data_IF_444442719841
#
_entry.id   IF_444442719841
#
_cell.length_a   1.000
_cell.length_b   1.000
_cell.length_c   1.000
_cell.angle_alpha   90.00
_cell.angle_beta   90.00
_cell.angle_gamma   90.00
#
_symmetry.space_group_name_H-M   'P 1'
#
loop_
_entity.id
_entity.type
_entity.pdbx_description
1 polymer ?
#
# COMPACT_ATOMS: atom_id res chain seq x y z
N UNK A 1 5.96 38.40 -33.34
CA UNK A 1 5.27 37.69 -32.17
C UNK A 1 4.51 37.12 -32.65
N UNK A 2 4.35 35.57 -31.91
CA UNK A 2 4.74 35.16 -30.54
C UNK A 2 5.16 33.46 -30.86
N UNK A 3 5.94 33.08 -30.35
CA UNK A 3 6.38 31.80 -30.43
C UNK A 3 5.55 30.68 -30.20
N UNK A 4 6.24 29.90 -31.35
CA UNK A 4 5.50 28.28 -30.88
C UNK A 4 6.32 27.82 -30.23
N UNK A 5 6.15 27.53 -28.59
CA UNK A 5 6.24 26.99 -27.52
C UNK A 5 5.83 25.49 -27.20
N UNK A 6 6.91 24.80 -28.16
CA UNK A 6 7.30 23.09 -28.00
C UNK A 6 6.92 22.89 -26.44
N UNK A 7 5.87 22.36 -25.99
CA UNK A 7 6.23 21.55 -24.68
C UNK A 7 6.27 20.01 -25.19
N UNK A 8 7.17 19.67 -25.11
CA UNK A 8 8.67 19.39 -24.23
C UNK A 8 8.25 18.22 -23.64
N UNK A 9 8.65 17.16 -23.56
CA UNK A 9 8.65 15.76 -23.15
C UNK A 9 7.60 15.23 -22.00
N UNK A 10 6.83 14.80 -22.33
CA UNK A 10 6.10 13.51 -21.42
C UNK A 10 7.02 12.30 -21.57
N UNK A 11 8.57 12.31 -21.86
CA UNK A 11 9.06 10.69 -21.87
C UNK A 11 9.34 10.61 -20.32
N UNK A 12 9.28 9.59 -19.85
CA UNK A 12 10.22 9.38 -18.45
C UNK A 12 9.57 9.52 -16.99
N UNK A 13 8.56 9.11 -17.23
CA UNK A 13 8.07 8.19 -16.12
C UNK A 13 8.43 6.59 -16.08
N UNK A 14 9.45 5.72 -16.70
CA UNK A 14 9.20 4.54 -16.59
C UNK A 14 9.84 4.38 -15.33
N UNK A 15 8.16 4.55 -14.83
CA UNK A 15 8.20 3.52 -13.17
C UNK A 15 8.57 2.33 -13.37
N UNK A 16 9.95 1.95 -12.88
CA UNK A 16 10.89 0.69 -13.30
C UNK A 16 10.08 0.18 -11.65
N UNK A 17 8.55 -0.72 -11.99
CA UNK A 17 8.21 -1.51 -11.15
C UNK A 17 8.79 -2.82 -11.30
N UNK A 18 10.09 -2.82 -11.01
CA UNK A 18 10.55 -3.78 -10.75
C UNK A 18 9.78 -5.29 -10.32
N UNK A 19 9.12 -6.08 -10.86
CA UNK A 19 7.81 -7.02 -10.58
C UNK A 19 8.33 -7.66 -9.05
N UNK A 20 7.86 -7.41 -7.68
CA UNK A 20 8.55 -8.40 -6.89
C UNK A 20 6.97 -8.18 -5.95
N UNK A 21 7.53 -9.83 -5.52
CA UNK A 21 6.60 -10.39 -4.92
C UNK A 21 6.77 -10.21 -2.90
N UNK A 22 6.62 -9.80 -2.45
CA UNK A 22 6.75 -10.15 -0.94
C UNK A 22 5.49 -11.02 -0.47
N UNK A 23 6.68 -12.21 0.47
CA UNK A 23 5.71 -13.40 1.20
C UNK A 23 6.40 -13.38 2.93
N UNK A 24 5.05 -13.99 3.40
CA UNK A 24 4.88 -14.46 4.96
C UNK A 24 4.81 -16.31 4.58
N UNK A 25 4.98 -16.48 5.51
CA UNK A 25 4.86 -18.10 5.65
C UNK A 25 3.47 -18.99 6.10
N UNK A 26 2.94 -17.55 6.35
CA UNK A 26 1.52 -18.21 6.28
C UNK A 26 0.32 -17.83 5.00
N UNK A 27 0.84 -17.53 3.66
CA UNK A 27 0.21 -17.25 2.77
C UNK A 27 0.26 -16.14 2.72
N UNK A 28 0.68 -14.97 3.35
CA UNK A 28 0.23 -13.43 3.38
C UNK A 28 1.29 -13.27 2.04
N UNK A 29 1.05 -12.17 0.74
CA UNK A 29 1.29 -11.99 0.14
C UNK A 29 1.22 -10.21 -0.15
N UNK A 30 2.12 -9.72 -1.01
CA UNK A 30 2.28 -8.45 -1.46
C UNK A 30 2.87 -8.53 -2.89
N UNK A 31 1.87 -8.30 -3.93
CA UNK A 31 2.71 -8.16 -5.29
C UNK A 31 2.73 -6.95 -5.70
N UNK A 32 3.45 -6.81 -6.11
CA UNK A 32 4.03 -5.12 -6.76
C UNK A 32 3.54 -4.98 -8.25
N UNK A 33 3.61 -6.14 -8.87
CA UNK A 33 3.62 -6.52 -10.35
C UNK A 33 2.01 -6.17 -10.68
N UNK A 34 1.07 -6.95 -9.89
CA UNK A 34 -0.47 -7.53 -10.18
C UNK A 34 -0.87 -6.59 -9.10
N UNK A 35 -0.09 -5.92 -8.17
CA UNK A 35 -0.76 -5.12 -7.32
C UNK A 35 -2.51 -5.65 -6.51
N UNK A 36 -1.67 -7.33 -6.23
CA UNK A 36 -2.40 -8.15 -5.36
C UNK A 36 -1.97 -8.73 -4.38
N UNK A 37 -3.03 -8.33 -3.57
CA UNK A 37 -2.48 -8.55 -2.04
C UNK A 37 -3.24 -9.40 -1.12
N UNK A 38 -2.88 -10.30 -0.08
CA UNK A 38 -3.35 -10.98 1.09
C UNK A 38 -2.56 -11.11 2.12
N UNK A 39 -3.63 -10.44 3.11
CA UNK A 39 -2.95 -9.90 4.29
C UNK A 39 -3.44 -10.79 5.84
N UNK A 40 -3.49 -11.95 6.06
CA UNK A 40 -4.18 -12.44 7.55
C UNK A 40 -4.20 -11.23 9.02
N UNK A 41 -5.19 -10.73 8.85
CA UNK A 41 -5.41 -9.85 10.20
C UNK A 41 -5.91 -10.65 11.14
N UNK A 42 -5.80 -11.13 12.31
CA UNK A 42 -5.93 -12.47 12.97
C UNK A 42 -6.38 -12.95 12.49
N UNK A 43 -7.66 -13.31 13.09
CA UNK A 43 -8.54 -14.68 12.19
C UNK A 43 -9.00 -14.42 10.77
N UNK A 44 -8.98 -13.75 10.55
CA UNK A 44 -9.55 -12.86 8.57
C UNK A 44 -8.52 -13.09 7.84
N UNK A 45 -8.33 -14.00 6.96
CA UNK A 45 -8.18 -13.42 5.87
C UNK A 45 -8.65 -12.04 4.56
N UNK A 46 -7.85 -11.33 4.07
CA UNK A 46 -7.90 -10.11 3.41
C UNK A 46 -7.35 -10.38 2.09
N UNK A 47 -7.86 -10.43 1.05
CA UNK A 47 -7.52 -10.60 -0.55
C UNK A 47 -7.92 -9.04 -1.29
N UNK A 48 -7.16 -8.93 -2.05
CA UNK A 48 -7.69 -8.13 -3.17
C UNK A 48 -6.73 -7.01 -3.96
N UNK A 49 -7.21 -6.22 -4.93
CA UNK A 49 -6.17 -5.45 -5.47
C UNK A 49 -6.20 -3.96 -4.63
N UNK A 50 -4.88 -3.85 -4.55
CA UNK A 50 -4.59 -2.08 -3.88
C UNK A 50 -4.18 -1.29 -4.26
N UNK A 51 -4.74 -0.23 -3.76
CA UNK A 51 -3.83 0.72 -4.29
C UNK A 51 -2.92 1.70 -3.19
N UNK A 52 -1.78 1.99 -3.98
CA UNK A 52 -0.47 2.60 -3.14
C UNK A 52 -0.79 3.85 -3.14
N UNK A 53 -0.40 4.27 -1.97
CA UNK A 53 0.05 6.60 -2.14
C UNK A 53 0.30 6.55 -0.73
N UNK A 54 1.02 8.14 -0.85
CA UNK A 54 2.16 8.79 -0.07
C UNK A 54 1.04 9.76 0.85
N UNK A 55 0.80 9.70 2.24
CA UNK A 55 0.18 10.83 2.41
C UNK A 55 0.42 12.15 2.77
N UNK A 56 0.34 12.75 2.77
CA UNK A 56 0.66 14.34 2.47
C UNK A 56 1.28 15.18 3.69
N UNK A 57 0.85 14.54 4.88
CA UNK A 57 1.25 14.83 6.51
C UNK A 57 2.13 14.63 7.00
N UNK A 58 1.91 13.35 7.30
CA UNK A 58 3.10 12.35 7.86
C UNK A 58 4.03 11.66 6.93
N UNK A 59 4.01 11.49 5.47
CA UNK A 59 4.58 11.51 4.75
C UNK A 59 4.79 9.84 4.39
N UNK A 60 3.70 8.69 5.18
CA UNK A 60 4.26 7.30 4.98
C UNK A 60 3.16 6.91 3.72
N UNK A 61 3.67 5.56 2.81
CA UNK A 61 3.07 5.13 2.16
C UNK A 61 1.93 4.33 2.61
N UNK A 62 1.02 3.96 2.10
CA UNK A 62 -0.05 3.18 2.88
C UNK A 62 -0.48 2.37 1.49
N UNK A 63 -0.95 0.97 1.56
CA UNK A 63 -1.50 0.15 0.45
C UNK A 63 -3.12 0.13 1.30
N UNK A 64 -3.99 0.50 0.23
CA UNK A 64 -5.91 0.42 0.73
C UNK A 64 -6.12 -0.48 -0.52
N UNK A 65 -6.75 -1.81 0.02
CA UNK A 65 -8.05 -2.44 -0.85
C UNK A 65 -9.28 -2.83 0.05
N UNK A 66 -10.02 -3.66 -0.65
CA UNK A 66 -11.37 -3.28 -0.19
C UNK A 66 -11.36 -5.10 -0.53
N UNK A 67 -12.50 -5.25 0.78
CA UNK A 67 -12.70 -6.98 0.46
C UNK A 67 -14.27 -6.84 1.30
N UNK A 68 -15.48 -7.58 0.52
CA UNK A 68 -16.61 -6.93 0.79
C UNK A 68 -16.77 -5.94 1.28
N UNK A 69 -17.64 -5.52 2.86
CA UNK A 69 -18.05 -4.47 3.36
C UNK A 69 -16.63 -3.98 4.02
N UNK A 70 -15.71 -4.55 3.71
CA UNK A 70 -14.66 -3.42 4.63
C UNK A 70 -13.29 -3.26 3.97
N UNK A 71 -12.53 -1.76 4.03
CA UNK A 71 -11.30 -1.60 3.64
C UNK A 71 -10.37 -1.78 4.81
N UNK A 72 -9.17 -1.88 4.39
CA UNK A 72 -7.88 -2.70 4.92
C UNK A 72 -7.11 -1.83 4.24
N UNK A 73 -6.10 -1.08 5.40
CA UNK A 73 -5.03 -0.21 4.95
C UNK A 73 -4.07 -0.53 5.94
N UNK A 74 -2.95 -0.70 5.30
CA UNK A 74 -1.48 -1.07 5.57
C UNK A 74 -0.73 0.09 5.63
N UNK A 75 0.17 0.61 6.69
CA UNK A 75 1.30 1.09 6.81
C UNK A 75 2.84 0.47 6.26
N UNK A 76 3.45 0.85 5.31
CA UNK A 76 4.48 0.64 4.52
C UNK A 76 5.39 1.11 5.72
N UNK A 77 6.95 0.44 5.83
CA UNK A 77 7.89 0.86 6.96
C UNK A 77 8.88 1.89 5.58
N UNK A 78 8.75 1.42 4.58
CA UNK A 78 9.38 1.77 2.98
C UNK A 78 8.49 2.41 1.97
N UNK A 79 8.78 3.40 1.29
CA UNK A 79 7.89 4.05 0.18
C UNK A 79 8.08 2.92 -0.78
N UNK A 80 7.01 3.03 -1.74
CA UNK A 80 7.09 2.30 -2.92
C UNK A 80 8.43 2.25 -3.57
N UNK A 81 8.53 3.80 -4.02
CA UNK A 81 9.63 4.18 -4.64
C UNK A 81 11.11 3.28 -3.92
N UNK A 82 11.38 3.28 -2.86
CA UNK A 82 12.50 2.40 -2.07
C UNK A 82 12.43 1.21 -2.37
N UNK A 83 11.68 0.49 -2.79
CA UNK A 83 11.10 -1.31 -3.05
C UNK A 83 12.06 -1.32 -4.47
N UNK A 84 13.24 -1.77 -4.82
CA UNK A 84 13.82 -2.36 -5.61
C UNK A 84 13.83 -3.46 -5.41
N UNK A 85 15.19 -4.21 -6.46
CA UNK A 85 15.15 -5.73 -6.53
C UNK A 85 16.12 -6.45 -5.89
N UNK A 86 16.49 -5.32 -4.83
CA UNK A 86 17.61 -5.94 -4.16
C UNK A 86 16.89 -5.54 -2.48
N UNK A 87 15.52 -5.51 -2.50
CA UNK A 87 14.85 -4.98 -0.85
C UNK A 87 14.75 -6.33 -0.38
N UNK A 88 15.26 -6.77 0.24
CA UNK A 88 14.93 -8.26 1.08
C UNK A 88 13.76 -8.47 1.47
N UNK A 89 13.74 -7.20 2.20
CA UNK A 89 12.31 -7.48 2.93
C UNK A 89 11.51 -5.92 3.14
N UNK A 90 10.37 -5.98 3.60
CA UNK A 90 9.36 -5.54 3.15
C UNK A 90 8.11 -5.57 4.95
N UNK A 91 8.37 -4.49 5.82
CA UNK A 91 7.87 -4.59 7.04
C UNK A 91 6.69 -3.80 6.83
N UNK A 92 5.36 -4.50 7.32
CA UNK A 92 4.21 -3.40 7.86
C UNK A 92 4.16 -2.96 9.21
N UNK A 93 4.03 -1.69 9.31
CA UNK A 93 4.22 -1.26 10.63
C UNK A 93 3.04 -1.24 11.07
N UNK A 94 1.62 -1.60 10.56
CA UNK A 94 0.30 -1.07 11.03
C UNK A 94 -0.50 -1.12 9.76
N UNK A 95 -1.99 -2.17 10.10
CA UNK A 95 -3.32 -2.34 9.70
C UNK A 95 -4.14 -1.79 10.40
N UNK A 96 -4.77 -1.44 9.59
CA UNK A 96 -6.55 -0.76 9.49
C UNK A 96 -7.59 -1.50 9.17
N UNK A 97 -8.52 -2.37 9.86
CA UNK A 97 -10.00 -2.67 9.19
C UNK A 97 -10.96 -2.19 9.24
N UNK A 98 -11.29 -1.11 8.19
CA UNK A 98 -12.59 -0.30 8.44
C UNK A 98 -13.54 -0.53 7.51
N UNK A 99 -14.73 -0.21 8.83
CA UNK A 99 -16.47 -0.75 7.85
C UNK A 99 -16.76 0.70 6.52
N UNK A 100 -16.67 0.07 5.90
CA UNK A 100 -16.75 1.19 4.73
C UNK A 100 -17.73 0.60 3.55
N UNK A 101 -18.66 1.55 3.00
CA UNK A 101 -19.34 0.81 1.58
C UNK A 101 -18.61 2.50 0.54
N UNK A 102 -17.89 3.22 0.55
CA UNK A 102 -17.03 4.12 -0.22
C UNK A 102 -16.02 3.91 0.38
N UNK A 103 -15.38 3.56 -1.10
CA UNK A 103 -13.77 3.92 -0.39
C UNK A 103 -12.81 5.36 -0.74
N UNK A 104 -13.84 6.01 -1.83
CA UNK A 104 -13.40 7.01 -2.15
C UNK A 104 -12.93 8.49 -1.13
N UNK A 105 -13.66 8.55 0.08
CA UNK A 105 -13.50 9.25 0.98
C UNK A 105 -12.48 9.09 2.08
N UNK A 106 -12.39 7.88 2.47
CA UNK A 106 -11.10 7.21 3.25
C UNK A 106 -9.81 7.36 2.34
N UNK A 107 -9.83 7.22 1.29
CA UNK A 107 -8.79 7.45 0.28
C UNK A 107 -7.97 9.07 0.38
N UNK A 108 -9.44 9.79 0.56
CA UNK A 108 -8.63 11.28 0.83
C UNK A 108 -8.38 11.42 1.40
N UNK A 109 -9.24 10.85 3.01
CA UNK A 109 -8.60 11.08 4.46
C UNK A 109 -7.34 10.77 4.65
N UNK A 110 -6.60 9.90 4.26
CA UNK A 110 -5.64 8.91 4.80
C UNK A 110 -4.77 9.49 3.95
N UNK A 111 -4.90 9.94 2.31
CA UNK A 111 -3.87 10.61 1.35
C UNK A 111 -3.56 12.14 2.04
N UNK A 112 -4.58 12.94 2.94
CA UNK A 112 -4.51 14.10 3.48
C UNK A 112 -3.65 13.93 5.04
N UNK A 113 -4.10 13.36 5.87
CA UNK A 113 -3.70 13.37 6.93
C UNK A 113 -3.29 11.77 7.86
N UNK A 114 -2.97 10.79 6.83
CA UNK A 114 -2.54 9.28 7.12
C UNK A 114 -3.44 8.80 8.32
N UNK A 115 -3.40 7.53 8.94
CA UNK A 115 -4.16 6.72 9.46
C UNK A 115 -4.57 7.29 10.68
N UNK A 116 -3.89 8.42 11.50
CA UNK A 116 -3.67 8.52 12.88
C UNK A 116 -5.15 9.40 12.81
N UNK A 117 -5.75 9.70 11.96
CA UNK A 117 -6.77 10.66 12.27
C UNK A 117 -8.08 10.05 11.13
N UNK A 118 -8.72 9.28 11.74
CA UNK A 118 -9.69 8.81 10.88
C UNK A 118 -10.80 8.57 11.94
N UNK A 119 -10.98 9.59 12.11
CA UNK A 119 -12.58 9.58 13.23
C UNK A 119 -13.39 9.82 12.56
N UNK A 120 -13.50 10.21 11.77
CA UNK A 120 -14.85 9.59 10.61
C UNK A 120 -15.56 8.59 10.40
N UNK A 121 -14.74 7.41 10.86
CA UNK A 121 -14.87 6.02 10.00
C UNK A 121 -14.48 5.19 11.07
N UNK A 122 -16.05 4.23 11.02
CA UNK A 122 -15.72 3.12 11.88
C UNK A 122 -14.86 2.03 11.97
N UNK A 123 -13.90 2.04 12.75
CA UNK A 123 -12.77 1.49 12.64
C UNK A 123 -13.24 -0.08 13.61
N UNK A 124 -13.52 -1.31 12.40
CA UNK A 124 -13.14 -2.74 12.90
C UNK A 124 -12.52 -2.99 13.82
N UNK A 125 -11.13 -3.03 13.02
CA UNK A 125 -9.95 -3.39 13.99
C UNK A 125 -8.46 -2.46 13.69
N UNK A 126 -7.23 -2.86 14.33
CA UNK A 126 -6.23 -2.00 14.16
C UNK A 126 -5.29 -3.09 15.08
N UNK A 127 -4.36 -3.33 13.86
CA UNK A 127 -3.13 -4.13 14.38
C UNK A 127 -1.43 -3.53 14.06
N UNK A 128 -0.92 -3.60 15.14
CA UNK A 128 -0.11 -3.14 14.88
C UNK A 128 1.30 -4.77 15.01
N UNK A 129 0.67 -6.23 14.94
CA UNK A 129 0.88 -7.40 15.30
C UNK A 129 2.07 -8.25 13.88
N UNK A 130 2.43 -7.06 12.95
CA UNK A 130 3.26 -7.20 11.89
C UNK A 130 4.86 -6.98 12.39
N UNK A 131 5.15 -7.66 13.19
CA UNK A 131 6.26 -7.45 13.73
C UNK A 131 7.59 -8.12 12.71
N UNK A 132 7.05 -9.53 11.99
CA UNK A 132 7.86 -10.28 11.27
C UNK A 132 7.53 -9.60 9.34
N UNK A 133 8.75 -9.20 8.92
CA UNK A 133 9.27 -8.72 7.61
C UNK A 133 8.47 -9.53 6.89
N UNK A 134 7.84 -9.20 5.71
CA UNK A 134 7.56 -10.36 4.41
C UNK A 134 9.04 -10.05 3.54
N UNK A 135 9.42 -11.73 3.04
CA UNK A 135 10.41 -11.45 2.09
C UNK A 135 10.01 -11.25 1.11
N UNK A 136 11.22 -10.78 0.00
CA UNK A 136 11.67 -10.49 -1.33
C UNK A 136 11.34 -12.40 -1.42
N UNK A 137 10.37 -13.13 -2.61
CA UNK A 137 10.39 -14.46 -3.32
C UNK A 137 11.48 -14.22 -4.34
N UNK A 138 11.82 -13.06 -4.89
CA UNK A 138 12.68 -13.10 -6.30
C UNK A 138 14.15 -12.75 -5.83
N UNK A 139 14.46 -12.63 -4.16
CA UNK A 139 15.77 -12.92 -3.76
C UNK A 139 15.86 -14.42 -3.26
N UNK A 140 15.16 -15.26 -2.95
CA UNK A 140 15.29 -16.93 -2.33
C UNK A 140 15.70 -17.69 -3.35
N UNK A 141 15.74 -17.28 -4.91
CA UNK A 141 15.50 -18.14 -5.86
C UNK A 141 17.26 -17.89 -6.53
#
# INVERSE_FOLDING_TARGET
MKKTTLLGVLLFVCTYTKAQTFTLKNQDFINFDTHEIQVDIDNFSYKGYYKAFKSKQDKKEYLIYSYFSRSVVLELSKTVKEIDSNTNDLKINYAVVIHNNDLQPLIKAISKKGIKNLDDFIIIHKSTKFNTPFINKNIIN
#
